data_IF_526978594148
#
_entry.id   IF_526978594148
#
_cell.length_a   1.000
_cell.length_b   1.000
_cell.length_c   1.000
_cell.angle_alpha   90.00
_cell.angle_beta   90.00
_cell.angle_gamma   90.00
#
_symmetry.space_group_name_H-M   'P 1'
#
loop_
_entity.id
_entity.type
_entity.pdbx_description
1 polymer ?
#
# COMPACT_ATOMS: atom_id res chain seq x y z
N UNK A 1 12.42 -5.75 -22.82
CA UNK A 1 11.35 -4.33 -22.60
C UNK A 1 10.12 -4.53 -22.24
N UNK A 2 9.27 -5.28 -23.25
CA UNK A 2 7.90 -5.53 -23.20
C UNK A 2 7.17 -6.07 -22.17
N UNK A 3 8.09 -6.93 -21.58
CA UNK A 3 7.30 -7.87 -20.31
C UNK A 3 7.47 -6.83 -19.17
N UNK A 4 8.48 -6.21 -19.07
CA UNK A 4 8.55 -4.84 -17.77
C UNK A 4 7.12 -3.63 -17.86
N UNK A 5 6.84 -3.24 -19.04
CA UNK A 5 6.23 -2.72 -19.27
C UNK A 5 4.92 -2.76 -18.83
N UNK A 6 4.27 -4.43 -19.39
CA UNK A 6 2.95 -5.14 -19.22
C UNK A 6 3.09 -5.12 -17.44
N UNK A 7 4.09 -5.46 -16.75
CA UNK A 7 3.57 -6.08 -15.27
C UNK A 7 3.23 -4.66 -14.72
N UNK A 8 3.98 -3.83 -14.89
CA UNK A 8 3.86 -2.37 -14.69
C UNK A 8 2.84 -1.90 -15.01
N UNK A 9 1.92 -1.95 -16.30
CA UNK A 9 0.89 -1.59 -16.58
C UNK A 9 -0.57 -2.30 -15.80
N UNK A 10 -0.01 -3.83 -15.54
CA UNK A 10 -0.73 -4.47 -14.52
C UNK A 10 -1.12 -4.13 -13.03
N UNK A 11 0.14 -3.55 -12.50
CA UNK A 11 0.16 -2.89 -11.42
C UNK A 11 -0.41 -1.70 -11.49
N UNK A 12 -0.29 -0.85 -12.39
CA UNK A 12 -1.03 0.01 -12.39
C UNK A 12 -2.57 0.12 -12.16
N UNK A 13 -3.08 -0.69 -13.23
CA UNK A 13 -4.18 -1.57 -13.27
C UNK A 13 -4.96 -1.78 -12.10
N UNK A 14 -4.19 -2.27 -11.21
CA UNK A 14 -4.38 -2.91 -9.85
C UNK A 14 -4.44 -1.81 -8.83
N UNK A 15 -3.49 -1.49 -8.60
CA UNK A 15 -3.84 -0.35 -7.64
C UNK A 15 -4.45 1.01 -7.70
N UNK A 16 -4.70 1.30 -8.43
CA UNK A 16 -5.31 2.82 -9.43
C UNK A 16 -6.98 2.36 -9.10
N UNK A 17 -7.33 1.50 -8.82
CA UNK A 17 -8.82 1.06 -8.68
C UNK A 17 -8.77 0.08 -7.52
N UNK A 18 -8.01 -0.57 -6.78
CA UNK A 18 -7.67 -1.30 -5.66
C UNK A 18 -9.07 -1.69 -4.68
N UNK A 19 -9.74 -0.52 -4.59
CA UNK A 19 -11.07 -1.19 -3.36
C UNK A 19 -11.99 -1.50 -4.79
N UNK A 20 -12.50 -1.39 -5.38
CA UNK A 20 -12.93 -1.85 -6.51
C UNK A 20 -12.31 -3.25 -7.08
N UNK A 21 -11.11 -3.59 -7.35
CA UNK A 21 -10.62 -4.56 -7.90
C UNK A 21 -11.24 -5.94 -7.30
N UNK A 22 -11.57 -6.94 -7.84
CA UNK A 22 -11.17 -8.41 -7.12
C UNK A 22 -10.25 -9.05 -6.94
N UNK A 23 -10.03 -9.54 -5.81
CA UNK A 23 -8.72 -9.70 -5.06
C UNK A 23 -8.36 -11.06 -6.25
N UNK A 24 -8.77 -12.02 -6.61
CA UNK A 24 -8.74 -12.86 -7.49
C UNK A 24 -7.47 -12.58 -8.56
N UNK A 25 -7.58 -11.43 -8.80
CA UNK A 25 -6.77 -10.52 -9.77
C UNK A 25 -5.26 -10.58 -9.15
N UNK A 26 -4.92 -11.02 -8.14
CA UNK A 26 -3.68 -10.76 -7.48
C UNK A 26 -2.56 -12.10 -7.58
N UNK A 27 -3.55 -13.49 -8.38
CA UNK A 27 -2.81 -14.37 -8.93
C UNK A 27 -2.33 -14.22 -10.39
N UNK A 28 -3.10 -13.38 -11.32
CA UNK A 28 -2.68 -12.79 -12.11
C UNK A 28 -1.07 -11.79 -12.03
N UNK A 29 -1.36 -10.77 -11.16
CA UNK A 29 0.09 -10.16 -10.95
C UNK A 29 1.04 -10.31 -9.73
N UNK A 30 0.88 -11.39 -8.74
CA UNK A 30 1.86 -11.84 -8.19
C UNK A 30 2.41 -13.85 -8.15
N UNK A 31 3.36 -13.84 -8.02
CA UNK A 31 3.99 -15.08 -7.72
C UNK A 31 3.22 -15.84 -6.81
N UNK A 32 3.34 -17.18 -6.73
CA UNK A 32 2.60 -17.96 -5.29
C UNK A 32 3.26 -18.23 -4.86
N UNK A 33 4.62 -17.58 -4.55
CA UNK A 33 5.60 -17.27 -2.97
C UNK A 33 6.07 -16.16 -3.09
N UNK A 34 5.53 -15.59 -3.80
CA UNK A 34 5.95 -13.66 -3.64
C UNK A 34 5.55 -13.22 -2.24
N UNK A 35 6.71 -12.28 -1.82
CA UNK A 35 6.52 -11.27 -0.62
C UNK A 35 6.27 -10.21 -0.77
N UNK A 36 5.56 -9.88 0.07
CA UNK A 36 4.68 -8.17 0.41
C UNK A 36 5.17 -7.76 1.83
N UNK A 37 6.28 -6.83 1.70
CA UNK A 37 6.59 -6.07 3.00
C UNK A 37 5.89 -4.87 2.95
N UNK A 38 5.24 -4.10 4.00
CA UNK A 38 5.11 -2.88 4.34
C UNK A 38 5.16 -2.68 5.70
N UNK A 39 5.21 -1.22 6.06
CA UNK A 39 5.06 -1.23 7.28
C UNK A 39 4.59 -1.32 8.56
N UNK A 40 2.88 -2.21 8.14
CA UNK A 40 2.65 -3.51 9.37
C UNK A 40 3.22 -4.21 9.17
N UNK A 41 3.40 -5.04 8.18
CA UNK A 41 4.54 -6.11 8.51
C UNK A 41 5.07 -7.47 7.08
N UNK A 42 5.44 -8.29 7.07
CA UNK A 42 5.49 -8.98 5.99
C UNK A 42 4.76 -10.33 5.65
N UNK A 43 4.53 -10.33 4.64
CA UNK A 43 3.30 -11.15 3.66
C UNK A 43 3.45 -12.29 2.87
N UNK A 44 3.45 -13.08 3.52
CA UNK A 44 4.54 -14.56 2.17
C UNK A 44 3.76 -15.08 1.56
N UNK A 45 3.77 -15.25 0.22
CA UNK A 45 2.62 -16.63 -0.50
C UNK A 45 1.26 -15.68 -1.33
N UNK A 46 0.34 -16.09 -2.12
CA UNK A 46 -0.04 -15.08 -2.47
C UNK A 46 -1.65 -15.30 -1.81
N UNK A 47 -1.71 -16.56 -0.81
CA UNK A 47 -2.55 -16.08 0.28
C UNK A 47 -2.59 -15.54 1.65
N UNK A 48 -1.58 -15.08 2.01
CA UNK A 48 -0.99 -14.09 2.89
C UNK A 48 -1.36 -12.86 2.59
N UNK A 49 -1.02 -12.41 1.08
CA UNK A 49 -1.13 -11.10 0.55
C UNK A 49 -2.66 -10.77 0.17
N UNK A 50 -2.89 -11.91 -0.22
CA UNK A 50 -4.63 -11.83 -0.85
C UNK A 50 -5.65 -11.97 0.85
N UNK A 51 -5.20 -12.30 1.67
CA UNK A 51 -5.59 -12.11 3.03
C UNK A 51 -5.50 -10.58 3.57
N UNK A 52 -4.22 -10.19 3.64
CA UNK A 52 -3.75 -8.99 3.34
C UNK A 52 -4.29 -7.97 2.96
N UNK A 53 -4.84 -7.78 1.89
CA UNK A 53 -5.58 -6.82 0.88
C UNK A 53 -6.94 -7.05 1.29
N UNK A 54 -7.69 -7.92 1.66
CA UNK A 54 -9.13 -8.40 2.40
C UNK A 54 -9.15 -7.70 3.82
N UNK A 55 -8.62 -7.73 4.47
CA UNK A 55 -8.31 -6.85 5.61
C UNK A 55 -8.12 -5.32 5.34
N UNK A 56 -7.17 -5.09 4.28
CA UNK A 56 -7.05 -3.78 4.32
C UNK A 56 -8.04 -3.17 3.71
N UNK A 57 -8.90 -3.64 2.44
CA UNK A 57 -9.91 -2.90 2.48
C UNK A 57 -11.23 -3.38 2.80
N UNK A 58 -11.49 -4.35 3.90
CA UNK A 58 -12.46 -4.41 4.94
C UNK A 58 -13.00 -2.98 6.09
N UNK A 59 -14.17 -2.40 5.58
CA UNK A 59 -14.51 -1.23 6.03
C UNK A 59 -13.90 0.36 5.41
N UNK A 60 -12.70 -0.15 4.17
CA UNK A 60 -12.69 1.43 3.44
C UNK A 60 -13.21 1.51 2.87
N UNK A 61 -14.06 2.92 2.77
CA UNK A 61 -15.35 3.66 1.90
C UNK A 61 -14.25 3.49 0.18
N UNK A 62 -13.01 4.24 0.31
CA UNK A 62 -12.15 4.64 -1.06
C UNK A 62 -10.65 3.96 -0.87
N UNK A 63 -10.11 3.35 -1.61
CA UNK A 63 -8.56 3.53 -1.48
C UNK A 63 -8.45 3.07 -2.79
N UNK A 64 -7.13 4.10 -3.42
CA UNK A 64 -7.10 3.89 -4.92
C UNK A 64 -5.68 4.99 -4.44
N UNK A 65 -4.98 4.05 -6.07
CA UNK A 65 -3.33 5.25 -5.97
C UNK A 65 -3.25 5.82 -6.91
N UNK A 66 -2.57 7.14 -6.82
CA UNK A 66 -1.90 8.26 -8.44
C UNK A 66 -0.80 7.34 -8.41
N UNK A 67 -0.13 6.57 -9.57
CA UNK A 67 1.18 6.14 -9.50
C UNK A 67 1.67 7.18 -10.84
N UNK A 68 3.19 7.24 -10.38
CA UNK A 68 3.96 8.09 -10.84
C UNK A 68 4.52 7.23 -12.38
N UNK A 69 5.40 7.52 -13.45
CA UNK A 69 6.08 6.87 -14.27
C UNK A 69 6.96 6.46 -13.16
N UNK A 70 7.62 5.28 -13.77
CA UNK A 70 8.00 4.10 -12.63
C UNK A 70 9.20 4.30 -13.26
N UNK A 71 10.91 4.00 -12.29
CA UNK A 71 12.28 3.81 -12.66
C UNK A 71 12.41 2.77 -12.39
N UNK A 72 12.71 1.92 -13.93
CA UNK A 72 12.51 0.58 -14.04
C UNK A 72 14.17 0.20 -14.43
N UNK A 73 14.73 -0.69 -13.78
CA UNK A 73 16.24 -1.21 -13.78
C UNK A 73 16.58 -2.78 -13.93
N UNK A 74 16.07 -3.46 -15.07
CA UNK A 74 16.15 -4.76 -15.87
C UNK A 74 15.05 -5.55 -15.06
N UNK A 75 14.77 -5.93 -14.67
CA UNK A 75 13.78 -6.66 -13.71
C UNK A 75 12.93 -6.51 -12.21
N UNK A 76 13.68 -4.78 -12.25
CA UNK A 76 13.06 -4.37 -11.16
C UNK A 76 12.32 -3.25 -11.45
N UNK A 77 11.46 -2.37 -10.82
CA UNK A 77 11.01 -0.83 -11.02
C UNK A 77 10.52 -0.63 -9.66
N UNK A 78 10.73 0.84 -9.37
CA UNK A 78 10.59 1.83 -8.12
C UNK A 78 9.44 2.68 -8.82
N UNK A 79 8.42 2.60 -8.12
CA UNK A 79 7.29 3.52 -8.61
C UNK A 79 6.61 4.62 -7.22
N UNK A 80 6.51 5.79 -7.90
CA UNK A 80 6.55 6.57 -6.49
C UNK A 80 4.72 6.46 -6.81
N UNK A 81 4.02 6.97 -5.76
CA UNK A 81 2.45 7.15 -5.45
C UNK A 81 1.76 7.64 -4.82
N UNK A 82 0.36 8.43 -4.74
CA UNK A 82 -0.05 8.75 -3.81
C UNK A 82 -1.76 7.92 -3.41
N UNK A 83 -1.86 7.18 -2.12
CA UNK A 83 -2.73 6.56 -2.02
C UNK A 83 -3.64 7.75 -1.33
N UNK A 84 -5.04 7.81 -1.86
CA UNK A 84 -6.17 8.43 -1.74
C UNK A 84 -7.55 7.25 -0.65
N UNK A 85 -7.75 7.35 0.42
CA UNK A 85 -8.43 6.37 0.93
C UNK A 85 -9.49 7.52 1.96
N UNK A 86 -10.53 6.57 2.40
CA UNK A 86 -11.22 7.21 3.59
C UNK A 86 -11.63 5.96 4.09
N UNK A 87 -12.39 6.02 5.21
CA UNK A 87 -12.19 5.03 6.34
C UNK A 87 -13.32 5.60 7.68
N UNK A 88 -14.33 4.84 8.11
CA UNK A 88 -15.15 5.75 8.39
C UNK A 88 -14.72 6.08 10.85
N UNK A 89 -14.20 5.04 10.69
CA UNK A 89 -13.08 5.36 11.67
C UNK A 89 -12.06 6.15 11.89
N UNK A 90 -11.69 6.59 10.80
CA UNK A 90 -10.50 7.86 11.21
C UNK A 90 -11.10 8.83 10.37
N UNK A 91 -10.42 9.97 10.98
CA UNK A 91 -11.62 11.55 10.90
C UNK A 91 -12.17 11.38 10.04
N UNK A 92 -13.63 10.94 10.72
CA UNK A 92 -14.80 11.04 10.51
C UNK A 92 -15.14 10.31 9.09
N UNK A 93 -14.71 10.02 8.26
CA UNK A 93 -14.20 9.07 6.69
C UNK A 93 -14.02 10.28 5.76
N UNK A 94 -13.43 11.35 6.41
CA UNK A 94 -13.24 11.88 5.32
C UNK A 94 -11.73 11.81 4.02
N UNK A 95 -11.92 11.77 3.17
CA UNK A 95 -10.70 11.83 2.14
C UNK A 95 -9.45 12.33 2.78
N UNK A 96 -8.48 11.18 2.80
CA UNK A 96 -6.89 11.43 3.08
C UNK A 96 -6.25 11.48 1.97
N UNK A 97 -5.41 11.48 1.83
CA UNK A 97 -3.75 11.37 0.88
C UNK A 97 -2.29 10.77 1.87
N UNK A 98 -2.08 9.63 1.38
CA UNK A 98 -0.28 9.93 1.63
C UNK A 98 0.30 9.04 0.34
N UNK A 99 1.96 9.89 0.83
CA UNK A 99 2.54 9.44 -0.96
C UNK A 99 3.87 8.68 0.06
N UNK A 100 3.84 7.52 -1.00
CA UNK A 100 4.54 6.66 -0.74
C UNK A 100 5.58 6.18 -2.13
N UNK A 101 6.11 5.32 -1.79
CA UNK A 101 7.26 4.41 -2.95
C UNK A 101 6.93 3.08 -2.74
N UNK A 102 7.06 2.51 -4.00
CA UNK A 102 7.07 0.79 -3.67
C UNK A 102 8.42 0.17 -4.95
N UNK A 103 8.91 -0.48 -4.04
CA UNK A 103 10.00 -1.02 -4.61
C UNK A 103 9.98 -2.47 -5.08
N UNK A 104 9.38 -3.16 -6.45
CA UNK A 104 9.13 -4.28 -6.97
C UNK A 104 9.97 -5.04 -8.26
N UNK A 105 10.11 -6.46 -7.61
CA UNK A 105 11.37 -7.39 -8.24
C UNK A 105 10.29 -7.90 -9.25
N UNK A 106 10.55 -8.07 -9.78
CA UNK A 106 9.44 -8.85 -10.78
C UNK A 106 10.42 -10.44 -11.59
N UNK A 107 9.56 -11.34 -11.70
CA UNK A 107 10.35 -12.75 -12.22
C UNK A 107 9.38 -13.17 -13.80
N UNK A 108 9.94 -13.12 -14.51
CA UNK A 108 8.83 -13.03 -16.26
C UNK A 108 7.67 -12.16 -16.40
N UNK A 109 6.41 -12.48 -15.90
CA UNK A 109 5.29 -11.92 -15.56
C UNK A 109 4.98 -11.23 -14.53
N UNK A 110 5.19 -11.57 -13.39
CA UNK A 110 4.73 -11.38 -11.90
C UNK A 110 5.78 -11.12 -11.22
N UNK A 111 5.18 -10.67 -10.28
CA UNK A 111 5.83 -9.89 -9.29
C UNK A 111 5.84 -11.18 -8.35
N UNK A 112 7.42 -11.27 -7.89
CA UNK A 112 8.13 -11.57 -7.04
C UNK A 112 8.53 -11.20 -5.92
N UNK A 113 8.79 -10.12 -5.25
CA UNK A 113 9.06 -9.40 -4.20
C UNK A 113 8.47 -7.45 -4.50
N UNK A 114 7.85 -7.36 -3.81
CA UNK A 114 7.54 -5.56 -3.05
C UNK A 114 7.56 -5.47 -1.76
N UNK A 115 7.64 -4.26 -1.97
CA UNK A 115 8.32 -3.53 -0.78
C UNK A 115 7.95 -1.96 -0.55
N UNK A 116 6.97 -1.74 0.34
CA UNK A 116 6.15 -0.39 -0.12
C UNK A 116 7.07 0.47 1.67
N UNK A 117 7.47 1.91 0.96
CA UNK A 117 7.53 2.49 1.99
C UNK A 117 7.22 3.77 2.02
N UNK A 118 6.16 4.26 2.90
CA UNK A 118 5.26 5.26 3.95
C UNK A 118 5.46 5.67 4.81
N UNK A 119 5.22 6.90 5.36
CA UNK A 119 5.19 6.97 6.78
C UNK A 119 3.57 6.71 7.36
N UNK A 120 3.56 5.62 8.34
CA UNK A 120 2.71 5.24 8.86
C UNK A 120 2.46 6.31 9.94
N UNK A 121 2.98 6.99 10.54
CA UNK A 121 2.57 8.41 11.11
C UNK A 121 2.02 9.47 10.76
N UNK A 122 2.20 9.59 9.30
CA UNK A 122 1.49 10.35 8.33
C UNK A 122 -0.02 10.00 8.28
N UNK A 123 -0.06 8.62 8.41
CA UNK A 123 -1.11 8.02 8.22
C UNK A 123 -2.19 7.36 9.44
N UNK A 124 -1.79 7.29 9.94
CA UNK A 124 -2.44 7.09 11.65
C UNK A 124 -2.28 8.36 12.74
N UNK A 125 -1.47 8.90 12.86
CA UNK A 125 -1.17 9.89 13.94
C UNK A 125 -2.07 11.23 13.98
N UNK A 126 -2.33 11.59 12.71
CA UNK A 126 -2.82 13.01 12.63
C UNK A 126 -4.28 12.58 12.30
N UNK A 127 -4.97 11.62 12.80
CA UNK A 127 -6.33 10.75 12.26
C UNK A 127 -7.44 9.93 13.51
N UNK A 128 -6.12 9.66 14.08
CA UNK A 128 -7.10 8.33 15.03
C UNK A 128 -7.09 9.55 16.43
N UNK A 129 -8.55 9.37 16.77
CA UNK A 129 -8.58 10.58 18.25
C UNK A 129 -7.95 9.99 19.66
N UNK A 130 -7.96 9.05 19.44
CA UNK A 130 -7.38 8.73 20.74
C UNK A 130 -5.97 8.32 21.26
N UNK A 131 -5.05 8.34 20.53
CA UNK A 131 -3.85 9.16 20.43
C UNK A 131 -3.60 10.63 20.82
N UNK A 132 -4.38 11.44 20.54
CA UNK A 132 -4.20 12.78 20.65
C UNK A 132 -4.91 12.55 22.14
N UNK A 133 -4.27 11.86 23.01
CA UNK A 133 -4.71 11.91 25.03
C UNK A 133 -3.19 11.28 25.24
N UNK A 134 -2.73 10.60 24.54
CA UNK A 134 -1.13 9.98 24.66
C UNK A 134 -0.20 11.02 24.31
N UNK A 135 -0.44 11.21 23.56
CA UNK A 135 0.59 12.51 23.19
C UNK A 135 1.14 13.81 24.01
N UNK A 136 -0.37 14.44 24.25
CA UNK A 136 -1.22 15.02 25.35
C UNK A 136 -0.12 14.82 26.78
N UNK A 137 -0.38 13.68 27.24
CA UNK A 137 0.66 13.52 28.75
C UNK A 137 1.79 13.31 28.01
N UNK A 138 2.60 12.88 27.04
CA UNK A 138 4.07 12.54 26.88
C UNK A 138 4.52 14.42 26.61
N UNK A 139 4.50 15.31 26.06
CA UNK A 139 4.53 16.69 25.87
C UNK A 139 4.37 17.53 27.02
N UNK A 140 3.69 16.96 28.04
CA UNK A 140 3.24 17.86 29.26
C UNK A 140 4.53 17.05 30.37
N UNK A 141 5.52 16.29 29.94
CA UNK A 141 6.83 15.69 30.58
C UNK A 141 7.69 16.30 30.36
N UNK A 142 7.82 16.23 28.86
CA UNK A 142 9.08 16.88 28.33
C UNK A 142 9.15 18.39 28.71
N UNK A 143 8.08 19.07 29.02
CA UNK A 143 8.17 20.89 28.97
C UNK A 143 7.69 21.01 30.44
N UNK A 144 8.15 20.04 31.69
CA UNK A 144 8.77 20.52 32.87
C UNK A 144 10.07 19.60 33.66
#
# INVERSE_FOLDING_TARGET
>A
MSTMRSVFDNFVGFYTELDTQPLGLLSALYHPSAILIDPFGQHQGLPAIQDYFSHLLENTKQCRFTIDIPICEHDRFAANWTMHWSHPGISGGKALSLSGCSIVDVQQTRITHQRDYYDVGEMIYEHLPLLGWAVRGVKRRVSA
#
